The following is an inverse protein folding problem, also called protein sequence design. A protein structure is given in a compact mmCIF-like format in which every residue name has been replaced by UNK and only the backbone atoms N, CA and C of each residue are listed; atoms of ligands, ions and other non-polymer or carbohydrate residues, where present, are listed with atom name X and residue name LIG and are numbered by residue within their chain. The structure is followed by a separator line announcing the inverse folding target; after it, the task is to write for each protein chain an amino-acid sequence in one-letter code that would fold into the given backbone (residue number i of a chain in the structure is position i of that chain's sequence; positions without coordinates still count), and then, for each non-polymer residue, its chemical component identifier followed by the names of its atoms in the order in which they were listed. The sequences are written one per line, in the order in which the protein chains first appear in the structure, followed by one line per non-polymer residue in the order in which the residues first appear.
data_IF_098581028537
#
_entry.id   IF_098581028537
#
_cell.length_a   1.000
_cell.length_b   1.000
_cell.length_c   1.000
_cell.angle_alpha   90.00
_cell.angle_beta   90.00
_cell.angle_gamma   90.00
#
_symmetry.space_group_name_H-M   'P 1'
#
loop_
_entity.id
_entity.type
_entity.pdbx_description
1 polymer ?
#
# COMPACT_ATOMS: atom_id res chain seq x y z
N UNK A 1 -3.88 15.11 11.52
CA UNK A 1 -2.90 15.51 13.10
C UNK A 1 -3.11 17.18 13.36
N UNK A 2 -3.07 18.05 12.18
CA UNK A 2 -2.96 19.45 12.35
C UNK A 2 -4.71 20.35 12.80
N UNK A 3 -5.84 19.42 12.38
CA UNK A 3 -6.90 20.02 12.73
C UNK A 3 -6.81 19.11 14.47
N UNK A 4 -6.48 18.20 14.88
CA UNK A 4 -6.56 17.86 16.13
C UNK A 4 -6.12 18.63 17.14
N UNK A 5 -4.68 18.85 16.86
CA UNK A 5 -3.58 19.91 18.08
C UNK A 5 -4.37 21.38 17.35
N UNK A 6 -5.14 21.68 16.34
CA UNK A 6 -5.65 22.85 16.72
C UNK A 6 -6.85 22.84 17.72
N UNK A 7 -7.67 21.64 17.48
CA UNK A 7 -8.67 22.06 18.34
C UNK A 7 -8.72 21.69 20.17
N UNK A 8 -7.26 21.11 20.01
CA UNK A 8 -7.11 21.16 21.43
C UNK A 8 -5.95 22.16 22.54
N UNK A 9 -5.82 23.02 21.51
CA UNK A 9 -5.09 24.54 21.99
C UNK A 9 -6.56 25.22 21.85
N UNK A 10 -7.31 25.12 21.26
CA UNK A 10 -8.72 26.03 21.44
C UNK A 10 -8.93 25.81 22.90
N UNK A 11 -9.45 24.82 22.75
CA UNK A 11 -9.49 23.61 24.40
C UNK A 11 -9.26 24.19 25.60
N UNK A 12 -7.90 24.32 25.32
CA UNK A 12 -7.15 25.08 26.68
C UNK A 12 -7.14 26.57 26.76
N UNK A 13 -6.89 27.26 25.64
CA UNK A 13 -7.66 28.71 25.58
C UNK A 13 -9.06 29.09 26.16
N UNK A 14 -10.04 27.95 25.48
CA UNK A 14 -11.45 28.37 26.52
C UNK A 14 -11.09 27.80 27.74
N UNK A 15 -10.79 26.93 28.19
CA UNK A 15 -10.99 26.19 30.06
C UNK A 15 -10.48 27.69 30.71
N UNK A 16 -9.21 28.17 30.24
CA UNK A 16 -8.42 29.35 30.73
C UNK A 16 -9.37 30.66 30.89
N UNK A 17 -10.36 31.08 29.73
CA UNK A 17 -10.95 32.11 29.77
C UNK A 17 -12.54 31.70 30.96
N UNK A 18 -12.99 30.03 31.12
CA UNK A 18 -13.40 30.10 31.75
C UNK A 18 -13.32 30.31 33.25
N UNK A 19 -11.86 29.87 33.60
CA UNK A 19 -11.33 29.88 34.71
C UNK A 19 -11.27 31.02 35.70
N UNK A 20 -11.19 31.96 34.42
CA UNK A 20 -10.63 33.64 35.03
C UNK A 20 -12.06 33.60 35.06
N UNK A 21 -13.06 33.78 34.32
CA UNK A 21 -14.25 34.40 34.60
C UNK A 21 -15.15 33.39 35.78
N UNK A 22 -14.57 32.58 36.78
CA UNK A 22 -14.61 31.55 37.72
C UNK A 22 -14.46 32.72 39.31
N UNK A 23 -15.59 33.28 39.79
CA UNK A 23 -14.83 34.31 41.07
C UNK A 23 -14.81 33.10 42.18
N UNK A 24 -14.87 31.63 41.78
CA UNK A 24 -15.12 31.18 43.11
C UNK A 24 -13.69 30.13 43.63
N UNK A 25 -12.92 30.24 42.72
CA UNK A 25 -11.62 30.03 42.48
C UNK A 25 -10.40 31.14 42.95
N UNK A 26 -9.55 31.01 43.98
CA UNK A 26 -8.02 31.66 43.95
C UNK A 26 -7.32 31.84 42.95
N UNK A 27 -6.12 32.44 43.21
CA UNK A 27 -5.32 32.46 42.03
C UNK A 27 -4.63 31.02 41.92
N UNK A 28 -4.44 29.96 43.58
CA UNK A 28 -3.92 29.52 43.17
C UNK A 28 -4.23 28.01 42.57
N UNK A 29 -5.82 27.75 42.92
CA UNK A 29 -6.68 26.78 42.76
C UNK A 29 -6.69 26.79 40.84
N UNK A 30 -6.73 28.45 40.69
CA UNK A 30 -6.60 28.70 39.03
C UNK A 30 -5.87 28.28 38.16
N UNK A 31 -4.63 28.32 38.68
CA UNK A 31 -3.18 27.81 38.35
C UNK A 31 -3.46 26.18 38.66
N UNK A 32 -3.68 25.39 39.13
CA UNK A 32 -3.21 24.17 39.62
C UNK A 32 -4.62 23.38 38.77
N UNK A 33 -5.74 23.84 38.77
CA UNK A 33 -6.23 23.27 37.58
C UNK A 33 -6.02 23.67 36.09
N UNK A 34 -5.59 24.93 35.45
CA UNK A 34 -5.07 25.19 34.53
C UNK A 34 -3.66 23.98 34.10
N UNK A 35 -2.62 23.88 35.20
CA UNK A 35 -2.01 22.82 34.91
C UNK A 35 -2.28 21.62 34.70
N UNK A 36 -3.26 21.41 35.36
CA UNK A 36 -3.98 19.70 35.36
C UNK A 36 -4.75 19.59 34.03
N UNK A 37 -5.52 20.40 33.47
CA UNK A 37 -5.93 20.41 32.13
C UNK A 37 -5.22 20.08 31.27
N UNK A 38 -3.75 20.88 31.18
CA UNK A 38 -2.82 21.11 30.31
C UNK A 38 -2.36 19.77 29.71
N UNK A 39 -1.81 19.12 31.24
CA UNK A 39 -1.08 18.16 31.22
C UNK A 39 -2.01 16.50 30.89
N UNK A 40 -3.22 16.72 31.28
CA UNK A 40 -4.54 15.64 30.56
C UNK A 40 -4.50 16.00 29.06
N UNK A 41 -4.40 17.23 28.37
CA UNK A 41 -4.71 17.57 27.02
C UNK A 41 -3.29 16.92 26.70
N UNK A 42 -2.31 17.51 26.56
CA UNK A 42 -0.91 16.68 26.33
C UNK A 42 -0.66 15.50 26.42
N UNK A 43 -0.88 14.99 27.31
CA UNK A 43 -0.68 13.68 27.34
C UNK A 43 -1.87 12.53 26.33
N UNK A 44 -3.29 13.01 26.32
CA UNK A 44 -4.03 12.83 25.48
C UNK A 44 -3.59 13.15 23.81
N UNK A 45 -2.94 14.31 23.76
CA UNK A 45 -2.28 14.21 22.18
C UNK A 45 -0.89 13.06 22.08
N UNK A 46 -0.04 12.85 22.99
CA UNK A 46 0.72 11.93 23.07
C UNK A 46 0.12 10.72 22.73
N UNK A 47 -1.28 9.73 23.62
CA UNK A 47 -1.37 8.83 23.35
C UNK A 47 -2.02 8.89 21.77
N UNK A 48 -2.70 9.90 21.37
CA UNK A 48 -3.30 10.01 20.36
C UNK A 48 -2.48 9.73 18.86
N UNK A 49 -1.06 10.65 18.96
CA UNK A 49 0.02 10.56 17.65
C UNK A 49 0.60 9.15 18.25
N UNK A 50 0.97 8.54 19.26
CA UNK A 50 1.57 7.49 19.20
C UNK A 50 0.70 6.36 18.70
N UNK A 51 -0.68 6.11 18.66
CA UNK A 51 -1.53 5.20 18.24
C UNK A 51 -1.71 5.54 17.04
N UNK A 52 -1.56 7.14 16.32
CA UNK A 52 -1.44 7.42 14.60
C UNK A 52 -0.48 7.01 13.69
N UNK A 53 0.82 6.91 14.68
CA UNK A 53 1.71 6.46 14.06
C UNK A 53 1.79 5.11 14.14
N UNK A 54 1.70 4.04 15.17
CA UNK A 54 1.85 2.86 14.84
C UNK A 54 0.19 1.85 14.01
N UNK A 55 -0.54 2.48 14.14
CA UNK A 55 -1.86 1.98 12.90
C UNK A 55 -1.28 2.76 11.63
N UNK A 56 -0.57 3.65 11.40
CA UNK A 56 0.29 4.27 9.98
C UNK A 56 1.14 3.67 9.65
N UNK A 57 2.08 2.91 10.05
CA UNK A 57 3.38 2.14 9.92
C UNK A 57 2.59 0.81 9.39
N UNK A 58 1.81 0.26 10.78
CA UNK A 58 1.25 -1.35 10.66
C UNK A 58 0.07 -1.33 8.54
N UNK A 59 -0.51 -0.15 8.41
CA UNK A 59 -1.20 0.03 7.40
C UNK A 59 -0.03 0.23 6.20
N UNK A 60 0.70 0.90 6.10
CA UNK A 60 1.88 1.19 5.23
C UNK A 60 2.76 -0.15 5.02
N UNK A 61 3.03 -0.50 5.89
CA UNK A 61 3.61 -2.12 5.53
C UNK A 61 3.07 -3.20 5.39
N UNK A 62 1.39 -3.32 5.62
CA UNK A 62 0.27 -4.00 4.86
C UNK A 62 0.46 -3.68 3.48
N UNK A 63 -0.03 -2.32 3.15
CA UNK A 63 -0.30 -2.33 1.77
C UNK A 63 1.04 -2.53 1.04
N UNK A 64 2.32 -2.20 1.42
CA UNK A 64 3.52 -2.86 0.81
C UNK A 64 3.67 -4.04 0.62
N UNK A 65 3.09 -4.91 1.48
CA UNK A 65 3.24 -6.41 1.87
C UNK A 65 2.27 -6.79 0.60
N UNK A 66 0.86 -6.09 0.80
CA UNK A 66 0.45 -6.63 -0.30
C UNK A 66 0.06 -6.12 -1.76
N UNK A 67 1.28 -5.05 -2.03
CA UNK A 67 1.45 -4.78 -3.38
C UNK A 67 2.61 -5.61 -3.86
N UNK A 68 3.96 -6.33 -3.28
CA UNK A 68 4.46 -6.92 -3.22
C UNK A 68 4.09 -8.53 -3.45
N UNK A 69 3.21 -9.11 -2.66
CA UNK A 69 2.24 -9.98 -3.27
C UNK A 69 1.55 -10.35 -4.71
N UNK A 70 0.89 -9.26 -4.87
CA UNK A 70 0.18 -8.96 -5.99
C UNK A 70 1.10 -8.76 -7.14
N UNK A 71 2.39 -8.19 -7.01
CA UNK A 71 3.39 -8.48 -8.13
C UNK A 71 4.23 -9.65 -8.57
N UNK A 72 3.93 -9.92 -7.35
CA UNK A 72 4.91 -11.40 -7.18
C UNK A 72 3.86 -12.42 -8.03
N UNK A 73 2.00 -12.51 -7.80
CA UNK A 73 1.67 -13.51 -8.11
C UNK A 73 1.07 -13.00 -9.97
N UNK A 74 1.04 -11.74 -10.00
CA UNK A 74 0.99 -11.45 -11.62
C UNK A 74 2.06 -12.31 -12.18
N UNK A 75 3.10 -11.87 -11.69
CA UNK A 75 4.28 -12.56 -12.81
C UNK A 75 4.26 -13.98 -12.42
N UNK A 76 4.26 -14.58 -11.54
CA UNK A 76 3.96 -16.06 -11.88
C UNK A 76 2.36 -16.21 -12.80
N UNK A 77 1.86 -15.71 -12.72
CA UNK A 77 0.21 -16.07 -13.95
C UNK A 77 0.88 -15.86 -14.79
N UNK A 78 1.53 -14.71 -14.94
CA UNK A 78 1.88 -14.46 -16.85
C UNK A 78 3.02 -15.34 -16.50
N UNK A 79 3.91 -15.85 -16.08
CA UNK A 79 4.75 -16.73 -16.55
C UNK A 79 4.19 -17.97 -16.88
N UNK A 80 3.75 -18.67 -16.24
CA UNK A 80 2.40 -19.93 -16.25
C UNK A 80 1.47 -19.91 -17.67
N UNK A 81 0.97 -18.44 -18.12
CA UNK A 81 0.72 -18.33 -19.06
C UNK A 81 1.39 -18.31 -20.37
N UNK A 82 2.53 -17.85 -20.15
CA UNK A 82 3.80 -17.85 -21.34
C UNK A 82 4.49 -19.09 -21.76
N UNK A 83 4.16 -19.99 -20.37
CA UNK A 83 5.02 -21.71 -20.18
C UNK A 83 3.91 -22.54 -21.12
N UNK A 84 2.43 -22.48 -21.21
CA UNK A 84 1.24 -22.82 -21.36
C UNK A 84 1.38 -22.62 -23.28
N UNK A 85 1.21 -21.58 -23.48
CA UNK A 85 1.37 -20.87 -24.92
C UNK A 85 2.71 -21.08 -25.66
N UNK A 86 3.94 -21.76 -25.10
CA UNK A 86 5.19 -22.16 -25.53
C UNK A 86 5.20 -23.68 -25.46
N UNK A 87 3.98 -23.95 -24.74
CA UNK A 87 3.88 -25.81 -24.53
C UNK A 87 2.90 -26.07 -25.62
N UNK A 88 1.78 -25.47 -25.99
CA UNK A 88 0.86 -25.29 -27.16
C UNK A 88 1.38 -25.33 -28.23
N UNK A 89 2.73 -24.59 -28.92
CA UNK A 89 3.29 -24.18 -29.79
C UNK A 89 3.68 -25.29 -30.06
N UNK A 90 4.83 -26.13 -28.92
CA UNK A 90 5.54 -27.26 -29.36
C UNK A 90 4.77 -28.76 -29.20
N UNK A 91 3.91 -28.70 -29.07
CA UNK A 91 2.36 -29.93 -29.07
C UNK A 91 2.18 -29.51 -30.67
N UNK A 92 1.86 -28.60 -31.42
CA UNK A 92 1.21 -28.27 -32.66
C UNK A 92 2.51 -28.80 -33.48
N UNK A 93 3.79 -28.44 -33.35
CA UNK A 93 4.98 -28.35 -33.66
C UNK A 93 5.50 -29.97 -33.99
N UNK A 94 5.33 -30.71 -33.09
CA UNK A 94 5.12 -32.26 -33.03
C UNK A 94 4.54 -32.88 -33.61
N UNK A 95 2.87 -32.42 -33.26
CA UNK A 95 2.03 -33.51 -34.01
C UNK A 95 1.84 -33.27 -35.82
N UNK A 96 2.65 -31.77 -36.39
CA UNK A 96 2.68 -31.67 -36.97
C UNK A 96 3.58 -32.28 -38.02
N UNK A 97 4.86 -32.41 -37.45
CA UNK A 97 5.92 -33.44 -37.30
C UNK A 97 5.40 -34.42 -37.99
N UNK A 98 4.80 -34.92 -37.20
CA UNK A 98 4.46 -36.05 -37.03
C UNK A 98 3.72 -36.81 -38.25
N UNK A 99 2.59 -36.24 -39.04
CA UNK A 99 1.98 -36.33 -39.62
C UNK A 99 2.56 -36.04 -41.06
N UNK A 100 3.95 -35.77 -41.21
CA UNK A 100 4.81 -35.47 -42.34
C UNK A 100 5.09 -34.38 -43.11
N UNK A 101 4.50 -33.48 -42.09
CA UNK A 101 4.60 -31.78 -43.18
C UNK A 101 5.76 -31.40 -43.27
N UNK A 102 6.05 -30.80 -44.48
CA UNK A 102 6.97 -30.21 -45.04
C UNK A 102 7.72 -28.79 -44.07
N UNK A 103 9.15 -28.40 -43.76
CA UNK A 103 9.51 -27.63 -43.02
C UNK A 103 8.57 -26.40 -43.20
N UNK A 104 8.05 -26.15 -44.36
CA UNK A 104 7.55 -24.48 -44.84
C UNK A 104 6.24 -24.40 -44.44
N UNK A 105 5.82 -25.58 -43.57
CA UNK A 105 4.20 -25.68 -43.32
C UNK A 105 4.18 -25.85 -41.75
N UNK A 106 5.48 -26.00 -41.26
CA UNK A 106 5.32 -25.95 -39.53
C UNK A 106 5.22 -24.87 -39.05
N UNK A 107 4.82 -24.48 -37.71
CA UNK A 107 4.27 -23.90 -36.84
C UNK A 107 5.46 -22.99 -36.69
N UNK A 108 5.51 -21.75 -36.86
CA UNK A 108 6.70 -20.55 -36.59
C UNK A 108 6.64 -19.96 -35.06
N UNK A 109 7.29 -20.22 -34.22
CA UNK A 109 7.85 -19.41 -32.98
C UNK A 109 7.51 -18.34 -32.78
N UNK A 110 7.74 -17.99 -34.05
CA UNK A 110 7.58 -15.85 -34.14
C UNK A 110 6.06 -15.35 -34.14
N UNK A 111 5.44 -16.27 -35.00
CA UNK A 111 4.14 -16.16 -35.12
C UNK A 111 3.10 -16.99 -34.45
N UNK A 112 3.68 -17.90 -33.36
CA UNK A 112 3.15 -18.47 -31.76
C UNK A 112 2.82 -16.74 -31.26
N UNK A 113 1.11 -17.09 -30.28
CA UNK A 113 0.86 -16.44 -29.25
C UNK A 113 2.27 -16.05 -28.33
N UNK A 114 2.68 -17.02 -27.83
CA UNK A 114 4.82 -16.52 -27.14
C UNK A 114 5.29 -16.18 -27.74
N UNK A 115 5.48 -15.50 -29.17
CA UNK A 115 6.54 -15.59 -29.55
C UNK A 115 6.27 -13.89 -30.45
N UNK A 116 4.73 -13.72 -30.56
CA UNK A 116 4.23 -12.58 -30.22
C UNK A 116 4.22 -11.68 -28.96
N UNK A 117 4.26 -12.47 -28.07
CA UNK A 117 4.56 -11.36 -26.91
C UNK A 117 5.87 -11.35 -26.69
N UNK A 118 6.44 -11.99 -26.48
CA UNK A 118 7.93 -12.14 -26.34
C UNK A 118 8.34 -10.78 -27.33
N UNK A 119 8.64 -10.81 -28.42
CA UNK A 119 8.78 -9.77 -29.45
C UNK A 119 8.04 -7.91 -28.60
N UNK A 120 7.43 -8.22 -28.25
CA UNK A 120 6.23 -6.95 -28.03
C UNK A 120 6.05 -6.44 -26.33
N UNK A 121 6.64 -7.78 -25.79
CA UNK A 121 6.60 -7.23 -24.24
C UNK A 121 7.23 -7.77 -23.32
N UNK A 122 7.76 -8.69 -23.51
CA UNK A 122 8.95 -9.74 -23.03
C UNK A 122 10.57 -9.11 -23.28
N UNK A 123 11.04 -8.93 -24.61
CA UNK A 123 11.77 -8.03 -24.33
C UNK A 123 12.58 -6.91 -23.88
N UNK A 124 11.70 -6.05 -24.09
CA UNK A 124 11.67 -4.84 -23.15
C UNK A 124 11.82 -5.31 -21.69
N UNK A 125 10.87 -6.22 -21.09
CA UNK A 125 11.31 -6.31 -19.94
C UNK A 125 12.72 -7.34 -19.33
N UNK A 126 13.57 -7.93 -20.48
CA UNK A 126 14.60 -8.46 -19.91
C UNK A 126 15.66 -7.50 -20.25
N UNK A 127 15.91 -5.91 -20.69
CA UNK A 127 16.91 -5.45 -20.98
C UNK A 127 17.25 -4.77 -19.26
#
# INVERSE_FOLDING_TARGET
MHLVFRGARRLKEKFHDLLQAEPMFDGRQQFDATRLLSGLIDLSMEIMSYAYASSHDRNSRAAEAYRLFSVVQNVSTKRERQRAALLDWENRLMFELAVGLEASQLPHIGAAEFGLWFRHKGADALQ
#
